data_IF_283920105820
#
_entry.id   IF_283920105820
#
_cell.length_a   1.000
_cell.length_b   1.000
_cell.length_c   1.000
_cell.angle_alpha   90.00
_cell.angle_beta   90.00
_cell.angle_gamma   90.00
#
_symmetry.space_group_name_H-M   'P 1'
#
loop_
_entity.id
_entity.type
_entity.pdbx_description
1 polymer ?
#
# COMPACT_ATOMS: atom_id res chain seq x y z
N UNK A 1 3.27 -5.97 -14.05
CA UNK A 1 3.79 -6.51 -13.14
C UNK A 1 5.89 -6.43 -13.06
N UNK A 2 6.17 -6.14 -12.13
CA UNK A 2 7.08 -6.19 -12.31
C UNK A 2 7.67 -6.72 -10.93
N UNK A 3 9.79 -6.75 -11.15
CA UNK A 3 9.69 -7.41 -9.89
C UNK A 3 10.91 -6.44 -9.67
N UNK A 4 10.73 -5.82 -8.51
CA UNK A 4 11.58 -4.99 -8.02
C UNK A 4 12.55 -5.74 -6.72
N UNK A 5 13.84 -4.82 -6.60
CA UNK A 5 14.00 -5.10 -5.35
C UNK A 5 14.30 -3.61 -4.37
N UNK A 6 14.37 -2.93 -5.05
CA UNK A 6 14.97 -1.65 -4.12
C UNK A 6 13.90 -0.15 -4.04
N UNK A 7 13.39 -0.36 -3.01
CA UNK A 7 12.14 0.60 -2.38
C UNK A 7 12.39 0.81 -1.19
N UNK A 8 12.84 2.14 -1.11
CA UNK A 8 13.41 3.16 -0.07
C UNK A 8 12.60 2.61 1.21
N UNK A 9 11.34 2.35 0.87
CA UNK A 9 10.17 1.90 2.42
C UNK A 9 9.20 1.32 1.88
N UNK A 10 8.85 1.00 2.99
CA UNK A 10 7.81 -0.56 2.89
C UNK A 10 6.35 0.20 3.54
N UNK A 11 5.41 0.23 3.21
CA UNK A 11 4.17 0.37 3.63
C UNK A 11 3.59 -0.61 3.89
N UNK A 12 3.34 -1.14 5.49
CA UNK A 12 2.50 -2.40 5.43
C UNK A 12 1.20 -1.73 5.81
N UNK A 13 -0.39 -2.18 5.69
CA UNK A 13 -1.30 -1.93 6.42
C UNK A 13 -1.88 -3.03 7.33
N UNK A 14 -1.35 -3.04 7.70
CA UNK A 14 -1.93 -4.00 9.30
C UNK A 14 -2.42 -3.48 10.05
N UNK A 15 -2.15 -2.40 9.84
CA UNK A 15 -2.98 -1.56 10.93
C UNK A 15 -3.01 -2.20 12.51
N UNK A 16 -3.39 -1.82 12.92
CA UNK A 16 -3.10 -2.03 14.43
C UNK A 16 -3.68 -2.99 15.34
N UNK A 17 -4.38 -3.47 14.94
CA UNK A 17 -5.12 -4.04 15.62
C UNK A 17 -4.62 -5.39 16.63
N UNK A 18 -4.34 -5.41 17.00
CA UNK A 18 -4.14 -6.19 17.60
C UNK A 18 -4.88 -6.19 18.44
N UNK A 19 -5.60 -5.94 19.30
CA UNK A 19 -6.00 -5.65 20.07
C UNK A 19 -6.67 -7.12 20.15
N UNK A 20 -7.34 -7.53 19.91
CA UNK A 20 -7.87 -8.45 20.48
C UNK A 20 -8.65 -8.95 19.19
N UNK A 21 -8.77 -10.20 18.94
CA UNK A 21 -8.55 -10.42 17.70
C UNK A 21 -9.95 -10.57 17.33
N UNK A 22 -11.07 -10.56 18.31
CA UNK A 22 -12.34 -10.30 18.30
C UNK A 22 -12.74 -9.19 17.39
N UNK A 23 -11.85 -8.16 18.49
CA UNK A 23 -12.69 -6.40 17.91
C UNK A 23 -11.81 -6.30 16.44
N UNK A 24 -10.75 -6.99 16.34
CA UNK A 24 -10.16 -7.06 14.69
C UNK A 24 -10.96 -7.61 13.75
N UNK A 25 -11.60 -8.47 14.25
CA UNK A 25 -12.66 -8.89 13.05
C UNK A 25 -13.93 -7.72 12.75
N UNK A 26 -14.55 -8.00 13.95
CA UNK A 26 -15.44 -6.52 13.94
C UNK A 26 -14.90 -5.09 12.72
N UNK A 27 -13.78 -4.73 13.10
CA UNK A 27 -13.51 -3.59 12.59
C UNK A 27 -12.80 -3.98 11.49
N UNK A 28 -12.60 -5.13 10.92
CA UNK A 28 -11.97 -5.55 9.74
C UNK A 28 -13.31 -5.76 8.53
N UNK A 29 -14.44 -5.45 8.97
CA UNK A 29 -15.65 -6.28 8.65
C UNK A 29 -15.57 -4.71 8.07
N UNK A 30 -15.61 -3.72 8.95
CA UNK A 30 -16.53 -2.62 8.59
C UNK A 30 -15.62 -2.23 7.36
N UNK A 31 -14.36 -2.09 7.62
CA UNK A 31 -13.47 -1.54 6.35
C UNK A 31 -13.36 -1.98 5.21
N UNK A 32 -13.83 -3.21 5.55
CA UNK A 32 -14.03 -3.74 3.89
C UNK A 32 -15.31 -3.27 3.24
N UNK A 33 -16.19 -2.54 4.21
CA UNK A 33 -17.46 -2.13 3.71
C UNK A 33 -17.18 -0.97 3.22
N UNK A 34 -16.42 -0.01 3.80
CA UNK A 34 -15.91 1.64 3.30
C UNK A 34 -14.76 0.92 2.58
N UNK A 35 -13.99 0.57 2.03
CA UNK A 35 -13.44 0.16 1.02
C UNK A 35 -14.00 0.01 -0.09
N UNK A 36 -15.11 -0.63 -0.08
CA UNK A 36 -15.90 -0.81 -1.45
C UNK A 36 -16.63 0.52 -2.35
N UNK A 37 -16.20 1.61 -1.11
CA UNK A 37 -16.45 3.24 -1.75
C UNK A 37 -15.30 3.54 -2.45
N UNK A 38 -15.66 5.45 -3.10
CA UNK A 38 -14.91 5.34 -4.01
C UNK A 38 -13.60 5.50 -3.64
N UNK A 39 -12.94 5.64 -4.99
CA UNK A 39 -10.99 5.52 -5.20
C UNK A 39 -10.92 7.06 -5.42
N UNK A 40 -10.68 7.86 -4.50
CA UNK A 40 -10.54 9.53 -5.15
C UNK A 40 -9.17 9.54 -5.76
N UNK A 41 -7.98 8.68 -5.78
CA UNK A 41 -6.80 9.46 -6.38
C UNK A 41 -7.18 8.88 -7.89
N UNK A 42 -6.31 9.82 -8.85
CA UNK A 42 -6.57 9.68 -10.42
C UNK A 42 -6.11 8.58 -10.90
N UNK A 43 -7.38 8.42 -11.64
CA UNK A 43 -6.92 6.90 -12.24
C UNK A 43 -6.18 6.89 -13.47
N UNK A 44 -5.82 5.50 -13.55
CA UNK A 44 -4.36 5.26 -13.97
C UNK A 44 -2.59 5.81 -13.04
N UNK A 45 -2.93 6.07 -12.56
CA UNK A 45 -1.87 6.44 -11.50
C UNK A 45 -1.26 5.70 -10.63
N UNK A 46 0.02 5.37 -10.02
CA UNK A 46 0.38 4.40 -8.68
C UNK A 46 -0.37 4.08 -7.83
N UNK A 47 -0.74 5.72 -7.29
CA UNK A 47 -1.49 5.79 -6.15
C UNK A 47 -3.00 5.29 -6.35
N UNK A 48 -3.35 5.55 -7.71
CA UNK A 48 -4.90 4.84 -7.69
C UNK A 48 -5.02 3.16 -7.48
N UNK A 49 -3.90 2.56 -8.07
CA UNK A 49 -3.82 1.53 -8.53
C UNK A 49 -3.78 0.75 -7.09
N UNK A 50 -2.46 1.19 -6.08
CA UNK A 50 -2.44 0.65 -4.83
C UNK A 50 -3.64 0.68 -4.20
N UNK A 51 -3.94 2.23 -4.09
CA UNK A 51 -5.77 2.22 -3.39
C UNK A 51 -5.94 0.80 -3.82
N UNK A 52 -6.65 0.86 -4.85
CA UNK A 52 -7.77 -0.17 -5.74
C UNK A 52 -7.32 -1.39 -5.14
N UNK A 53 -6.07 -1.79 -5.44
CA UNK A 53 -5.62 -3.35 -5.25
C UNK A 53 -5.62 -3.49 -3.70
N UNK A 54 -5.01 -2.35 -2.94
CA UNK A 54 -4.94 -2.99 -1.30
C UNK A 54 -6.77 -3.10 -0.63
N UNK A 55 -7.45 -2.46 -1.42
CA UNK A 55 -9.13 -2.61 -1.69
C UNK A 55 -9.50 -3.97 -1.74
N UNK A 56 -9.17 -4.52 -3.24
CA UNK A 56 -9.33 -5.80 -3.10
C UNK A 56 -8.87 -6.61 -2.65
N UNK A 57 -7.90 -6.13 -1.61
CA UNK A 57 -7.53 -7.62 -0.70
C UNK A 57 -8.23 -7.23 0.36
N UNK A 58 -8.89 -6.57 1.06
CA UNK A 58 -9.53 -6.51 2.21
C UNK A 58 -8.64 -5.78 2.93
N UNK A 59 -7.60 -4.82 2.05
CA UNK A 59 -6.59 -4.07 3.63
C UNK A 59 -6.60 -2.90 2.91
N UNK A 60 -7.57 -2.18 2.98
CA UNK A 60 -7.85 -0.58 2.64
C UNK A 60 -6.70 0.02 2.87
N UNK A 61 -6.34 1.13 2.13
CA UNK A 61 -5.05 2.49 2.50
C UNK A 61 -6.35 3.43 2.70
N UNK A 62 -5.79 4.63 3.00
CA UNK A 62 -6.45 6.17 3.15
C UNK A 62 -6.70 6.94 1.69
N UNK A 63 -7.79 7.10 1.06
CA UNK A 63 -8.24 8.25 0.13
C UNK A 63 -7.20 9.50 0.28
N UNK A 64 -6.44 9.74 1.43
CA UNK A 64 -5.77 11.00 1.86
C UNK A 64 -4.64 11.46 1.79
N UNK A 65 -3.47 10.21 1.79
CA UNK A 65 -2.34 10.32 1.78
C UNK A 65 -1.91 10.94 0.45
N UNK A 66 -2.37 11.86 -0.17
CA UNK A 66 -1.49 12.41 -1.40
C UNK A 66 -0.81 11.67 -2.22
N UNK A 67 0.40 12.88 -2.71
CA UNK A 67 1.09 11.98 -3.45
C UNK A 67 1.77 10.64 -2.95
N UNK A 68 2.36 9.72 -3.78
CA UNK A 68 3.10 8.56 -3.25
C UNK A 68 4.50 8.88 -2.25
N UNK A 69 5.24 9.74 -3.18
CA UNK A 69 5.83 10.27 -1.87
C UNK A 69 5.90 10.87 -0.25
N UNK A 70 4.40 10.85 0.29
CA UNK A 70 4.16 11.21 1.40
C UNK A 70 3.33 9.99 2.07
N UNK A 71 3.61 8.69 1.31
CA UNK A 71 2.20 7.63 1.47
C UNK A 71 3.20 7.25 2.84
N UNK A 72 4.31 7.04 2.91
CA UNK A 72 5.17 6.10 4.23
C UNK A 72 4.82 6.65 5.38
N UNK A 73 4.96 8.12 5.41
CA UNK A 73 4.91 8.80 6.28
C UNK A 73 3.47 9.48 7.26
N UNK A 74 2.58 9.53 5.92
CA UNK A 74 0.86 9.43 6.34
C UNK A 74 0.55 8.43 6.44
N UNK A 75 0.88 7.06 6.42
CA UNK A 75 0.93 6.05 6.88
C UNK A 75 1.13 5.29 8.44
N UNK A 76 2.07 5.71 8.35
CA UNK A 76 2.66 5.78 9.83
C UNK A 76 2.27 6.67 10.65
N UNK A 77 1.67 7.71 10.58
CA UNK A 77 0.94 8.99 10.89
C UNK A 77 -0.56 8.47 11.17
N UNK A 78 -1.01 7.69 10.56
CA UNK A 78 -2.21 7.14 10.93
C UNK A 78 -2.32 5.54 11.72
N UNK A 79 -1.01 5.49 11.79
CA UNK A 79 -0.89 4.37 12.77
C UNK A 79 -0.68 2.76 12.06
N UNK A 80 -0.26 3.02 10.46
CA UNK A 80 -0.33 1.58 10.12
C UNK A 80 1.15 1.25 10.69
N UNK A 81 1.16 -0.10 10.32
CA UNK A 81 2.83 -0.52 10.53
C UNK A 81 3.51 0.10 9.15
N UNK A 82 4.58 0.28 9.62
CA UNK A 82 5.69 0.64 8.57
C UNK A 82 6.87 -0.14 8.98
N UNK A 83 7.99 -0.42 8.01
CA UNK A 83 9.47 -0.86 7.83
C UNK A 83 9.42 -1.07 6.52
N UNK A 84 11.07 -1.35 6.48
CA UNK A 84 11.92 -1.68 5.39
C UNK A 84 12.41 -3.14 4.99
N UNK A 85 11.40 -4.20 5.32
CA UNK A 85 11.10 -5.90 4.62
C UNK A 85 10.03 -5.69 3.94
N UNK A 86 9.78 -6.05 2.60
CA UNK A 86 9.08 -6.43 2.10
C UNK A 86 8.14 -7.30 2.77
N UNK A 87 6.89 -7.15 2.41
CA UNK A 87 6.27 -8.33 2.82
C UNK A 87 4.73 -8.30 1.89
N UNK A 88 4.28 -9.99 1.52
CA UNK A 88 2.82 -9.39 1.00
C UNK A 88 1.96 -8.89 0.67
N UNK A 89 1.47 -8.02 0.01
CA UNK A 89 0.58 -7.29 -0.08
C UNK A 89 0.76 -5.77 0.66
N UNK A 90 2.08 -5.98 1.18
CA UNK A 90 1.95 -4.20 1.18
C UNK A 90 2.41 -3.71 0.39
N UNK A 91 2.24 -2.05 0.37
CA UNK A 91 2.58 -1.30 -0.26
C UNK A 91 4.18 -0.82 -0.49
N UNK A 92 4.91 -1.20 -1.15
CA UNK A 92 6.12 -0.15 -1.05
C UNK A 92 6.30 1.04 -1.88
N UNK A 93 7.20 1.80 -1.51
CA UNK A 93 7.26 3.22 -1.58
C UNK A 93 8.43 3.96 -1.81
N UNK A 94 8.65 4.28 -3.07
CA UNK A 94 9.95 5.29 -3.36
C UNK A 94 9.58 6.48 -3.87
N UNK A 95 10.33 7.77 -3.09
CA UNK A 95 10.88 8.90 -3.33
C UNK A 95 11.34 9.52 -4.69
N UNK A 96 11.82 8.39 -5.33
CA UNK A 96 12.31 9.70 -6.34
C UNK A 96 11.47 9.77 -7.44
N UNK A 97 11.69 10.61 -8.37
CA UNK A 97 10.80 11.57 -8.86
C UNK A 97 9.95 12.66 -8.19
N UNK A 98 9.59 13.43 -8.91
CA UNK A 98 8.96 14.36 -8.33
C UNK A 98 7.76 14.29 -7.73
N UNK A 99 7.05 13.41 -7.79
CA UNK A 99 5.56 13.15 -6.94
C UNK A 99 5.85 11.27 -6.32
N UNK A 100 7.21 10.98 -6.58
CA UNK A 100 7.31 9.31 -5.96
C UNK A 100 6.84 8.20 -6.77
N UNK A 101 6.81 7.05 -6.00
CA UNK A 101 6.09 6.02 -6.71
C UNK A 101 5.73 5.36 -5.48
N UNK A 102 4.87 4.32 -5.74
CA UNK A 102 4.25 3.68 -4.93
C UNK A 102 3.27 2.25 -5.85
N UNK A 103 3.55 0.67 -5.28
CA UNK A 103 3.78 -0.55 -6.23
C UNK A 103 3.28 -1.19 -5.18
N UNK A 104 2.51 -2.35 -5.33
CA UNK A 104 1.89 -3.42 -4.44
C UNK A 104 2.77 -4.64 -4.09
N UNK A 105 3.37 -5.07 -3.14
CA UNK A 105 3.77 -6.36 -2.92
C UNK A 105 2.83 -7.74 -3.75
N UNK A 106 3.17 -7.95 -4.81
CA UNK A 106 2.61 -9.41 -4.88
C UNK A 106 3.05 -10.60 -4.23
N UNK A 107 4.48 -10.53 -4.53
CA UNK A 107 5.15 -12.13 -3.49
C UNK A 107 6.70 -11.61 -3.34
N UNK A 108 7.11 -12.54 -2.27
CA UNK A 108 7.97 -12.25 -1.94
C UNK A 108 9.05 -13.44 -2.16
N UNK A 109 10.45 -13.50 -3.07
CA UNK A 109 10.18 -14.12 -3.11
C UNK A 109 12.09 -15.02 -2.24
N UNK A 110 12.01 -16.09 -2.09
CA UNK A 110 13.31 -16.69 -0.99
C UNK A 110 15.01 -15.98 -1.32
N UNK A 111 14.71 -15.32 -2.62
CA UNK A 111 16.51 -14.62 -2.84
C UNK A 111 16.11 -13.09 -2.76
N UNK A 112 15.09 -12.90 -2.16
CA UNK A 112 15.13 -11.58 -1.97
C UNK A 112 14.69 -10.25 -3.16
N UNK A 113 14.33 -10.87 -4.24
CA UNK A 113 13.46 -10.08 -5.15
C UNK A 113 12.00 -10.51 -4.86
N UNK A 114 11.38 -9.21 -5.30
CA UNK A 114 9.66 -9.13 -5.42
C UNK A 114 9.08 -8.60 -6.41
N UNK A 115 7.97 -9.55 -6.79
CA UNK A 115 7.46 -8.97 -7.96
C UNK A 115 6.22 -7.84 -7.41
N UNK A 116 5.69 -6.95 -7.83
CA UNK A 116 4.91 -5.84 -7.81
C UNK A 116 3.83 -5.39 -8.52
N UNK A 117 2.94 -5.09 -8.42
CA UNK A 117 1.78 -4.54 -9.13
C UNK A 117 1.63 -3.24 -9.38
N UNK A 118 1.73 -2.63 -10.29
CA UNK A 118 1.75 -1.01 -10.24
C UNK A 118 0.98 -0.56 -11.90
N UNK A 119 1.48 1.20 -11.43
CA UNK A 119 0.93 1.51 -12.94
C UNK A 119 1.30 2.56 -12.76
N UNK A 120 1.94 3.45 -14.20
CA UNK A 120 2.80 4.65 -14.19
C UNK A 120 4.08 4.77 -13.71
N UNK A 121 4.77 3.43 -13.70
CA UNK A 121 6.28 3.34 -13.30
C UNK A 121 6.93 3.99 -14.16
N UNK A 122 7.36 3.87 -15.16
CA UNK A 122 8.21 4.03 -16.65
C UNK A 122 7.24 5.44 -17.52
N UNK A 123 6.79 6.34 -16.85
CA UNK A 123 6.32 7.49 -17.27
C UNK A 123 7.42 8.42 -17.44
N UNK A 124 7.61 9.04 -18.44
CA UNK A 124 8.55 10.33 -18.39
C UNK A 124 8.21 11.77 -17.47
#
# INVERSE_FOLDING_TARGET
MKFKKLFSRLLLATGIMFAGTFTYQNIEHMHVSEAASYNYYTKGQCTWWAYQRRAQLGKPVSNRWGNAKNWYYNAQRSGYRTGHTPKRYAVIQSTAGYYGHVAVVERVYSNGSIKVSEYNYNRP
#
